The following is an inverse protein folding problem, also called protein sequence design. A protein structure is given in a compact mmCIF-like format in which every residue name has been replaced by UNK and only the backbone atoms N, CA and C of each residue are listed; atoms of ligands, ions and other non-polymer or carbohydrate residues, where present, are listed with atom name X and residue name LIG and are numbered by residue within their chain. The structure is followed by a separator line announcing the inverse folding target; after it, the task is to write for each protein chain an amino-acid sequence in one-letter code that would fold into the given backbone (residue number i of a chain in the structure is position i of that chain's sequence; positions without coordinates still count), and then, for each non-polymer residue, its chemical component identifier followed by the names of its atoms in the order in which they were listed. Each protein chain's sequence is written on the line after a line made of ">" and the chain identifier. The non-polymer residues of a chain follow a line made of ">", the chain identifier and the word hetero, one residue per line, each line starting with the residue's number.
data_IF_919341184415
#
_entry.id   IF_919341184415
#
_cell.length_a   1.000
_cell.length_b   1.000
_cell.length_c   1.000
_cell.angle_alpha   90.00
_cell.angle_beta   90.00
_cell.angle_gamma   90.00
#
_symmetry.space_group_name_H-M   'P 1'
#
loop_
_entity.id
_entity.type
_entity.pdbx_description
1 polymer ?
#
# COMPACT_ATOMS: atom_id res chain seq x y z
N UNK A 1 -19.19 19.02 20.43
CA UNK A 1 -19.19 18.04 21.03
C UNK A 1 -18.08 17.27 20.20
N UNK A 2 -17.22 16.99 21.40
CA UNK A 2 -15.62 16.56 21.56
C UNK A 2 -16.15 14.91 21.34
N UNK A 3 -15.81 14.15 21.19
CA UNK A 3 -15.99 12.40 20.82
C UNK A 3 -14.97 12.11 22.16
N UNK A 4 -15.11 11.04 23.25
CA UNK A 4 -15.06 10.13 23.67
C UNK A 4 -13.70 9.44 23.33
N UNK A 5 -12.70 9.39 23.37
CA UNK A 5 -11.25 8.87 23.48
C UNK A 5 -11.47 7.82 24.63
N UNK A 6 -11.31 6.75 24.72
CA UNK A 6 -11.09 5.64 25.39
C UNK A 6 -9.94 5.30 25.21
N UNK A 7 -8.79 6.09 26.44
CA UNK A 7 -7.55 5.71 26.62
C UNK A 7 -7.55 4.34 27.17
N UNK A 8 -6.64 3.03 26.47
CA UNK A 8 -6.91 1.80 26.87
C UNK A 8 -5.88 1.61 28.18
N UNK A 9 -4.72 2.76 28.47
CA UNK A 9 -3.97 2.96 29.13
C UNK A 9 -3.15 4.10 29.71
N UNK A 10 -2.83 4.41 31.06
CA UNK A 10 -2.48 5.66 30.99
C UNK A 10 -1.16 5.91 30.20
N UNK A 11 -0.54 5.68 29.34
CA UNK A 11 0.64 5.40 28.79
C UNK A 11 0.24 6.31 27.59
N UNK A 12 -1.06 5.20 26.81
CA UNK A 12 -1.37 6.28 25.86
C UNK A 12 -2.38 7.34 25.92
N UNK A 13 -2.95 7.65 27.01
CA UNK A 13 -3.11 8.84 27.88
C UNK A 13 -2.71 9.93 28.02
N UNK A 14 -1.13 9.82 28.59
CA UNK A 14 -0.24 10.95 28.55
C UNK A 14 0.50 11.05 27.25
N UNK A 15 0.82 10.00 25.88
CA UNK A 15 1.06 10.35 24.76
C UNK A 15 0.07 11.34 24.23
N UNK A 16 -1.06 10.91 24.28
CA UNK A 16 -2.46 11.84 23.97
C UNK A 16 -2.10 13.77 24.07
N UNK A 17 -2.34 13.35 25.79
CA UNK A 17 -2.40 15.19 26.23
C UNK A 17 -0.73 16.00 26.26
N UNK A 18 0.50 14.84 25.86
CA UNK A 18 2.07 15.32 24.83
C UNK A 18 1.65 16.07 23.83
N UNK A 19 0.86 15.37 23.14
CA UNK A 19 0.38 15.59 21.13
C UNK A 19 -0.73 17.08 21.58
N UNK A 20 -1.42 16.79 22.12
CA UNK A 20 -1.97 18.58 22.49
C UNK A 20 -1.48 19.73 23.27
N UNK A 21 0.02 19.51 23.87
CA UNK A 21 0.45 20.56 24.41
C UNK A 21 1.58 20.73 23.57
N UNK A 22 2.04 20.59 22.26
CA UNK A 22 2.78 20.97 20.87
C UNK A 22 4.39 21.41 21.57
N UNK A 23 4.52 20.69 23.17
CA UNK A 23 5.64 20.70 23.55
C UNK A 23 7.05 19.78 22.93
N UNK A 24 7.37 18.90 22.03
CA UNK A 24 7.64 18.10 21.18
C UNK A 24 8.65 19.50 20.86
N UNK A 25 10.27 19.13 21.44
CA UNK A 25 11.52 19.32 21.15
C UNK A 25 12.34 18.02 20.63
N UNK A 26 12.55 18.26 19.16
CA UNK A 26 13.49 17.54 18.74
C UNK A 26 14.98 17.16 19.70
N UNK A 27 14.97 16.35 19.79
CA UNK A 27 16.48 16.24 21.08
C UNK A 27 17.63 15.94 19.90
N UNK A 28 17.70 15.59 18.58
CA UNK A 28 18.31 15.31 17.31
C UNK A 28 19.11 16.22 17.17
N UNK A 29 20.85 15.75 17.30
CA UNK A 29 21.91 17.05 16.81
C UNK A 29 21.30 17.77 14.99
N UNK A 30 21.85 18.38 14.89
CA UNK A 30 21.92 19.34 13.63
C UNK A 30 22.38 18.43 12.26
N UNK A 31 23.53 17.81 12.42
CA UNK A 31 23.67 17.19 11.76
C UNK A 31 22.65 15.48 11.30
N UNK A 32 22.45 14.92 12.39
CA UNK A 32 21.64 13.95 12.63
C UNK A 32 20.51 14.42 12.15
N UNK A 33 19.69 15.50 11.74
CA UNK A 33 18.58 15.58 11.71
C UNK A 33 18.81 15.79 10.61
N UNK A 34 19.71 16.57 9.68
CA UNK A 34 19.74 16.34 8.17
C UNK A 34 20.03 15.81 7.21
N UNK A 35 21.08 14.02 8.46
CA UNK A 35 20.73 13.09 7.71
C UNK A 35 19.50 12.29 7.49
N UNK A 36 18.75 12.60 8.55
CA UNK A 36 17.56 11.90 8.14
C UNK A 36 16.58 12.52 7.32
N UNK A 37 16.72 13.91 7.20
CA UNK A 37 16.14 14.53 6.55
C UNK A 37 16.57 14.02 4.55
N UNK A 38 17.53 13.75 4.57
CA UNK A 38 18.24 13.38 3.76
C UNK A 38 17.88 12.16 2.88
N UNK A 39 18.02 11.32 3.95
CA UNK A 39 17.35 9.64 3.59
C UNK A 39 16.17 9.46 3.84
N UNK A 40 15.22 10.24 4.44
CA UNK A 40 14.00 10.22 4.15
C UNK A 40 13.29 10.72 2.85
N UNK A 41 13.94 11.69 2.54
CA UNK A 41 13.75 12.54 0.78
C UNK A 41 14.23 11.50 -0.29
N UNK A 42 15.54 11.21 0.00
CA UNK A 42 16.12 9.97 -1.17
C UNK A 42 15.02 8.40 -1.00
N UNK A 43 15.05 8.25 0.10
CA UNK A 43 13.90 7.00 0.23
C UNK A 43 12.84 7.09 -0.70
N UNK A 44 11.82 8.54 -0.50
CA UNK A 44 10.81 8.92 -1.64
C UNK A 44 11.35 9.26 -2.80
N UNK A 45 12.16 9.60 -3.21
CA UNK A 45 12.41 9.83 -4.76
C UNK A 45 13.10 8.74 -5.38
N UNK A 46 13.65 7.40 -4.37
CA UNK A 46 14.37 6.24 -5.63
C UNK A 46 13.52 5.53 -6.03
N UNK A 47 13.00 5.76 -7.15
CA UNK A 47 12.11 5.04 -8.00
C UNK A 47 13.47 3.60 -8.70
N UNK A 48 12.71 2.68 -8.64
CA UNK A 48 13.50 1.72 -9.21
C UNK A 48 12.68 1.04 -10.25
N UNK A 49 13.58 0.71 -11.44
CA UNK A 49 13.24 -0.31 -12.97
C UNK A 49 13.11 -1.42 -12.71
N UNK A 50 11.93 -1.96 -13.17
CA UNK A 50 11.66 -3.74 -13.29
C UNK A 50 11.58 -3.96 -14.50
N UNK A 51 11.55 -5.09 -15.09
CA UNK A 51 11.20 -5.57 -16.51
C UNK A 51 10.20 -6.63 -16.37
N UNK A 52 9.15 -6.25 -16.92
CA UNK A 52 8.07 -7.40 -16.85
C UNK A 52 7.79 -7.85 -17.96
N UNK A 53 7.67 -9.13 -18.36
CA UNK A 53 7.85 -10.28 -19.36
C UNK A 53 6.16 -10.73 -19.20
N UNK A 54 5.30 -10.39 -20.24
CA UNK A 54 3.72 -10.53 -20.84
C UNK A 54 3.16 -11.08 -22.38
N UNK A 55 2.27 -11.44 -21.93
CA UNK A 55 2.17 -12.25 -23.52
C UNK A 55 0.85 -10.70 -24.00
N UNK A 56 1.70 -10.68 -25.58
CA UNK A 56 1.10 -9.78 -26.46
C UNK A 56 -0.27 -8.95 -26.33
N UNK A 57 -1.57 -10.68 -25.88
CA UNK A 57 -2.51 -10.34 -25.82
C UNK A 57 -3.12 -9.43 -24.72
N UNK A 58 -2.43 -9.87 -23.23
CA UNK A 58 -2.53 -9.04 -22.00
C UNK A 58 -1.88 -7.52 -22.14
N UNK A 59 -0.73 -7.42 -22.74
CA UNK A 59 0.11 -6.23 -23.07
C UNK A 59 -1.37 -4.64 -24.25
N UNK A 60 -2.19 -5.61 -24.54
CA UNK A 60 -3.17 -4.94 -25.68
C UNK A 60 -4.37 -4.70 -24.86
N UNK A 61 -4.86 -5.64 -24.09
CA UNK A 61 -5.92 -5.54 -22.82
C UNK A 61 -5.77 -4.62 -22.02
N UNK A 62 -4.34 -4.57 -21.83
CA UNK A 62 -3.91 -3.22 -21.02
C UNK A 62 -4.25 -1.71 -21.04
N UNK A 63 -3.38 -1.59 -22.36
CA UNK A 63 -3.74 -0.53 -23.37
C UNK A 63 -5.05 -0.50 -23.50
N UNK A 64 -5.57 -1.52 -24.22
CA UNK A 64 -7.81 -0.88 -24.13
C UNK A 64 -7.64 -0.07 -22.64
N UNK A 65 -7.60 -0.78 -21.60
CA UNK A 65 -8.52 -0.07 -20.52
C UNK A 65 -7.69 1.24 -19.76
N UNK A 66 -6.17 1.48 -20.11
CA UNK A 66 -5.50 2.35 -19.87
C UNK A 66 -6.61 3.56 -20.63
N UNK A 67 -6.73 3.39 -21.97
CA UNK A 67 -7.18 4.33 -23.05
C UNK A 67 -8.61 4.72 -21.92
N UNK A 68 -9.52 3.19 -21.77
CA UNK A 68 -10.78 4.03 -21.21
C UNK A 68 -10.96 4.60 -20.10
N UNK A 69 -9.49 4.51 -18.96
CA UNK A 69 -9.67 5.30 -18.14
C UNK A 69 -8.75 6.76 -18.29
N UNK A 70 -8.47 7.15 -19.77
CA UNK A 70 -7.88 8.19 -20.26
C UNK A 70 -6.47 8.47 -19.71
N UNK A 71 -5.43 7.46 -19.21
CA UNK A 71 -4.15 7.53 -18.72
C UNK A 71 -3.37 6.64 -19.45
N UNK A 72 -2.47 7.16 -19.17
CA UNK A 72 -1.12 6.23 -19.76
C UNK A 72 -0.97 5.14 -19.64
N UNK A 73 -0.72 3.93 -20.60
CA UNK A 73 -0.72 2.24 -20.25
C UNK A 73 0.44 2.07 -18.97
N UNK A 74 1.87 3.01 -18.62
CA UNK A 74 2.31 2.81 -17.93
C UNK A 74 2.07 3.03 -16.92
N UNK A 75 1.30 4.48 -16.45
CA UNK A 75 1.06 4.96 -15.53
C UNK A 75 -0.51 3.67 -14.80
N UNK A 76 -0.96 3.49 -15.79
CA UNK A 76 -1.67 2.27 -15.64
C UNK A 76 -1.77 1.00 -14.61
N UNK A 77 -0.76 0.69 -15.41
CA UNK A 77 0.15 -0.63 -14.72
C UNK A 77 0.50 0.10 -13.04
N UNK A 78 1.57 1.00 -13.16
CA UNK A 78 2.07 1.22 -11.73
C UNK A 78 0.83 1.59 -10.53
N UNK A 79 -0.61 2.21 -10.98
CA UNK A 79 -1.85 2.27 -10.18
C UNK A 79 -2.56 0.89 -9.73
N UNK A 80 -2.36 -0.32 -10.86
CA UNK A 80 -2.65 -1.51 -10.63
C UNK A 80 -2.19 -1.93 -9.11
N UNK A 81 -0.32 -1.96 -9.36
CA UNK A 81 0.57 -2.33 -8.36
C UNK A 81 0.62 -1.69 -7.24
N UNK A 82 -0.05 -0.26 -7.00
CA UNK A 82 0.04 0.49 -5.97
C UNK A 82 -1.02 0.00 -5.26
N UNK A 83 -2.79 0.09 -5.91
CA UNK A 83 -4.08 -0.48 -5.53
C UNK A 83 -3.41 -2.10 -4.87
N UNK A 84 -2.75 -2.66 -5.61
CA UNK A 84 -2.59 -4.17 -4.94
C UNK A 84 -2.05 -4.01 -3.57
N UNK A 85 -0.89 -3.56 -3.42
CA UNK A 85 0.00 -3.27 -2.28
C UNK A 85 -0.77 -2.83 -1.41
N UNK A 86 -1.65 -1.96 -1.42
CA UNK A 86 -2.48 -1.16 -0.51
C UNK A 86 -4.18 -2.22 -0.31
N UNK A 87 -3.99 -3.61 -1.06
CA UNK A 87 -4.65 -4.46 -0.55
C UNK A 87 -6.49 -4.46 -0.94
N UNK A 88 -6.80 -3.21 -1.61
CA UNK A 88 -7.64 -2.75 -2.47
C UNK A 88 -7.99 -3.72 -3.99
N UNK A 89 -6.98 -4.79 -4.18
CA UNK A 89 -6.93 -5.89 -5.40
C UNK A 89 -7.00 -6.63 -4.44
N UNK A 90 -7.74 -7.64 -4.70
CA UNK A 90 -7.32 -9.52 -4.29
C UNK A 90 -7.47 -10.17 -5.39
N UNK A 91 -6.13 -10.83 -5.52
CA UNK A 91 -6.15 -12.22 -6.71
C UNK A 91 -6.86 -13.21 -6.35
N UNK A 92 -8.12 -13.44 -6.50
CA UNK A 92 -9.10 -14.48 -6.49
C UNK A 92 -8.16 -15.17 -7.39
N UNK A 93 -7.42 -16.64 -7.17
CA UNK A 93 -7.46 -17.54 -7.45
C UNK A 93 -8.61 -18.61 -7.83
N UNK A 94 -8.88 -18.88 -8.84
CA UNK A 94 -10.63 -19.74 -8.84
C UNK A 94 -9.73 -21.26 -8.79
N UNK A 95 -9.84 -21.66 -7.49
CA UNK A 95 -9.79 -22.89 -6.47
C UNK A 95 -11.17 -23.79 -7.08
N UNK A 96 -10.64 -24.69 -8.28
CA UNK A 96 -11.49 -25.46 -8.57
C UNK A 96 -11.91 -26.72 -7.36
N UNK A 97 -12.73 -26.45 -6.75
CA UNK A 97 -13.53 -27.17 -5.76
C UNK A 97 -13.65 -28.37 -6.37
N UNK A 98 -12.75 -29.31 -6.55
CA UNK A 98 -12.99 -30.59 -6.54
C UNK A 98 -14.37 -31.41 -6.46
N UNK A 99 -15.03 -32.08 -7.09
CA UNK A 99 -16.60 -32.56 -6.78
C UNK A 99 -16.09 -33.65 -6.83
N UNK A 100 -15.61 -34.58 -5.81
CA UNK A 100 -15.90 -35.90 -5.38
C UNK A 100 -17.35 -36.20 -5.28
N UNK A 101 -17.50 -36.58 -6.63
CA UNK A 101 -18.69 -37.84 -6.95
C UNK A 101 -18.81 -39.04 -6.32
N UNK A 102 -19.24 -39.47 -4.65
CA UNK A 102 -18.93 -40.43 -4.41
C UNK A 102 -19.87 -41.15 -4.90
N UNK A 103 -19.34 -42.36 -5.40
CA UNK A 103 -19.77 -43.57 -6.25
C UNK A 103 -19.79 -44.42 -4.92
N UNK A 104 -21.52 -44.31 -4.34
CA UNK A 104 -22.15 -45.82 -3.43
C UNK A 104 -21.62 -46.93 -4.14
N UNK A 105 -21.16 -47.27 -3.06
CA UNK A 105 -21.04 -48.99 -3.46
C UNK A 105 -21.99 -49.20 -3.12
N UNK A 106 -22.45 -50.39 -4.35
CA UNK A 106 -23.45 -51.67 -4.26
C UNK A 106 -23.00 -52.90 -4.37
#
# INVERSE_FOLDING_TARGET
>A
MKKKTSYVDKDEQELAESLETENWISDLDAKEKNQYEKTALYSLNTQKQINITMSERDLMKIRAKAVEEGIPYQSFISMLIHKYNEGKLSITSPTKKGKRRGINAV
#
